data_IF_894900703874
#
_entry.id   IF_894900703874
#
_cell.length_a   1.000
_cell.length_b   1.000
_cell.length_c   1.000
_cell.angle_alpha   90.00
_cell.angle_beta   90.00
_cell.angle_gamma   90.00
#
_symmetry.space_group_name_H-M   'P 1'
#
loop_
_entity.id
_entity.type
_entity.pdbx_description
1 polymer ?
#
# COMPACT_ATOMS: atom_id res chain seq x y z
N UNK A 1 -37.53 4.66 -17.21
CA UNK A 1 -36.73 3.87 -18.18
C UNK A 1 -36.20 2.89 -17.63
N UNK A 2 -36.53 1.68 -17.23
CA UNK A 2 -35.99 0.23 -17.14
C UNK A 2 -34.54 0.36 -17.65
N UNK A 3 -33.47 0.07 -16.12
CA UNK A 3 -31.92 -0.29 -16.32
C UNK A 3 -31.77 -1.50 -16.21
N UNK A 4 -30.72 -1.66 -17.48
CA UNK A 4 -30.26 -2.86 -18.19
C UNK A 4 -29.02 -3.45 -17.71
N UNK A 5 -28.83 -4.54 -17.06
CA UNK A 5 -27.77 -5.29 -16.93
C UNK A 5 -26.64 -5.26 -17.59
N UNK A 6 -26.73 -5.49 -18.47
CA UNK A 6 -26.04 -5.51 -19.84
C UNK A 6 -24.78 -4.19 -19.75
N UNK A 7 -25.97 -2.92 -19.95
CA UNK A 7 -25.52 -2.01 -19.68
C UNK A 7 -24.91 -1.22 -19.10
N UNK A 8 -25.02 -1.66 -17.89
CA UNK A 8 -24.51 -1.68 -16.68
C UNK A 8 -22.86 -2.60 -16.11
N UNK A 9 -23.32 -3.64 -16.93
CA UNK A 9 -21.38 -4.45 -17.07
C UNK A 9 -20.59 -3.57 -18.30
N UNK A 10 -20.86 -3.68 -19.43
CA UNK A 10 -20.33 -2.49 -20.67
C UNK A 10 -19.88 -1.29 -19.80
N UNK A 11 -20.79 -0.62 -19.00
CA UNK A 11 -20.53 0.91 -18.17
C UNK A 11 -19.07 0.68 -17.09
N UNK A 12 -19.12 -0.91 -16.86
CA UNK A 12 -18.30 -1.05 -15.70
C UNK A 12 -17.30 -1.87 -16.02
N UNK A 13 -16.77 -2.39 -17.15
CA UNK A 13 -15.86 -2.94 -18.38
C UNK A 13 -15.19 -1.46 -18.65
N UNK A 14 -15.73 -0.59 -19.69
CA UNK A 14 -15.00 0.45 -20.15
C UNK A 14 -14.69 1.56 -19.32
N UNK A 15 -15.60 1.65 -18.40
CA UNK A 15 -15.06 3.26 -16.96
C UNK A 15 -15.59 2.96 -15.60
N UNK A 16 -15.36 1.93 -15.14
CA UNK A 16 -15.48 1.31 -13.85
C UNK A 16 -14.80 1.74 -13.12
N UNK A 17 -13.20 2.49 -13.59
CA UNK A 17 -12.46 2.85 -12.19
C UNK A 17 -12.91 4.65 -12.30
N UNK A 18 -13.58 4.98 -13.53
CA UNK A 18 -14.15 6.53 -13.16
C UNK A 18 -15.72 6.64 -12.91
N UNK A 19 -16.49 4.91 -12.68
CA UNK A 19 -17.77 5.29 -12.03
C UNK A 19 -18.71 4.96 -12.61
N UNK A 20 -18.77 5.42 -14.18
CA UNK A 20 -19.54 5.68 -15.61
C UNK A 20 -21.41 4.21 -14.63
N UNK A 21 -20.66 3.31 -14.63
CA UNK A 21 -21.85 2.15 -14.16
C UNK A 21 -22.78 2.93 -12.64
N UNK A 22 -22.13 3.47 -12.19
CA UNK A 22 -22.59 4.35 -10.86
C UNK A 22 -23.83 5.24 -11.25
N UNK A 23 -23.16 6.52 -12.01
CA UNK A 23 -23.86 7.37 -12.93
C UNK A 23 -25.05 6.85 -13.56
N UNK A 24 -24.84 5.89 -14.65
CA UNK A 24 -26.28 5.50 -14.77
C UNK A 24 -27.32 5.14 -14.25
N UNK A 25 -26.52 4.36 -12.69
CA UNK A 25 -27.63 4.07 -11.76
C UNK A 25 -27.99 4.75 -10.82
N UNK A 26 -27.58 6.20 -11.02
CA UNK A 26 -28.00 7.22 -10.54
C UNK A 26 -27.51 7.44 -8.78
N UNK A 27 -26.46 6.41 -9.02
CA UNK A 27 -25.78 6.68 -7.65
C UNK A 27 -24.82 7.83 -7.85
N UNK A 28 -25.09 9.50 -7.58
CA UNK A 28 -23.81 10.26 -7.88
C UNK A 28 -22.71 10.62 -6.84
N UNK A 29 -23.64 10.22 -5.62
CA UNK A 29 -21.81 10.43 -5.29
C UNK A 29 -21.04 8.82 -4.50
N UNK A 30 -21.36 8.01 -5.17
CA UNK A 30 -20.63 6.43 -5.30
C UNK A 30 -20.31 6.90 -6.61
N UNK A 31 -20.29 7.26 -7.67
CA UNK A 31 -19.53 7.84 -9.10
C UNK A 31 -18.32 8.98 -8.65
N UNK A 32 -18.98 9.95 -8.22
CA UNK A 32 -17.92 10.96 -7.56
C UNK A 32 -17.03 10.41 -6.34
N UNK A 33 -16.98 8.93 -5.47
CA UNK A 33 -15.86 8.83 -4.42
C UNK A 33 -15.45 7.90 -5.76
N UNK A 34 -15.54 7.45 -6.68
CA UNK A 34 -15.04 6.65 -7.78
C UNK A 34 -13.93 7.03 -8.78
N UNK A 35 -14.49 8.24 -9.30
CA UNK A 35 -13.52 9.81 -9.94
C UNK A 35 -12.40 10.29 -8.99
N UNK A 36 -12.70 10.16 -7.85
CA UNK A 36 -11.87 11.18 -7.28
C UNK A 36 -11.11 9.63 -6.82
N UNK A 37 -11.18 8.61 -6.74
CA UNK A 37 -10.10 7.50 -5.80
C UNK A 37 -9.70 6.14 -6.72
N UNK A 38 -10.11 6.61 -8.18
CA UNK A 38 -9.90 5.42 -9.53
C UNK A 38 -10.02 4.08 -8.80
N UNK A 39 -11.73 4.60 -8.82
CA UNK A 39 -12.35 3.27 -8.47
C UNK A 39 -12.04 2.55 -6.79
N UNK A 40 -12.15 3.63 -6.13
CA UNK A 40 -12.20 2.98 -4.45
C UNK A 40 -11.09 2.38 -4.56
N UNK A 41 -9.66 3.30 -5.14
CA UNK A 41 -8.01 2.47 -5.01
C UNK A 41 -7.93 1.44 -5.82
N UNK A 42 -8.57 1.37 -6.95
CA UNK A 42 -8.56 0.21 -7.58
C UNK A 42 -9.31 -1.25 -7.38
N UNK A 43 -9.39 -1.23 -5.77
CA UNK A 43 -9.96 -2.75 -5.88
C UNK A 43 -11.17 -2.48 -5.62
N UNK A 44 -12.30 -1.57 -4.89
CA UNK A 44 -13.31 -0.99 -5.24
C UNK A 44 -13.99 -1.49 -6.78
N UNK A 45 -13.99 -1.08 -7.34
CA UNK A 45 -14.19 -1.87 -9.16
C UNK A 45 -14.47 -2.70 -9.05
N UNK A 46 -13.03 -3.47 -8.73
CA UNK A 46 -13.04 -5.08 -8.86
C UNK A 46 -14.60 -5.54 -7.93
N UNK A 47 -14.88 -5.45 -6.93
CA UNK A 47 -15.95 -5.12 -5.96
C UNK A 47 -17.16 -5.33 -6.31
N UNK A 48 -17.53 -4.26 -7.46
CA UNK A 48 -18.50 -3.78 -7.65
C UNK A 48 -19.65 -4.63 -8.80
N UNK A 49 -18.58 -5.61 -9.32
CA UNK A 49 -19.07 -7.19 -10.39
C UNK A 49 -19.65 -7.40 -9.74
N UNK A 50 -19.39 -7.95 -8.44
CA UNK A 50 -20.90 -8.80 -7.34
C UNK A 50 -22.05 -8.33 -7.05
N UNK A 51 -21.83 -6.80 -6.80
CA UNK A 51 -22.68 -6.04 -6.39
C UNK A 51 -23.96 -5.28 -7.62
N UNK A 52 -23.28 -5.19 -8.74
CA UNK A 52 -23.78 -4.97 -9.99
C UNK A 52 -25.30 -5.44 -10.08
N UNK A 53 -26.17 -6.64 -10.16
CA UNK A 53 -27.20 -7.39 -10.28
C UNK A 53 -28.21 -6.53 -9.14
N UNK A 54 -28.10 -7.03 -8.01
CA UNK A 54 -28.44 -6.19 -6.98
C UNK A 54 -28.65 -4.36 -7.20
N UNK A 55 -27.88 -3.59 -7.62
CA UNK A 55 -28.24 -2.21 -7.70
C UNK A 55 -28.93 -2.00 -8.77
N UNK A 56 -28.69 -2.76 -10.08
CA UNK A 56 -29.99 -3.01 -10.74
C UNK A 56 -31.15 -2.94 -10.46
N UNK A 57 -31.60 -4.13 -10.39
CA UNK A 57 -32.69 -4.37 -9.44
C UNK A 57 -33.28 -3.28 -8.47
N UNK A 58 -32.46 -2.88 -7.91
CA UNK A 58 -32.62 -1.83 -6.47
C UNK A 58 -33.34 -0.39 -7.83
N UNK A 59 -32.18 -0.23 -8.61
CA UNK A 59 -32.85 1.12 -9.51
C UNK A 59 -33.77 1.17 -10.24
N UNK A 60 -34.55 -0.04 -10.71
CA UNK A 60 -35.52 -0.72 -11.08
C UNK A 60 -36.92 -0.42 -10.20
N UNK A 61 -36.61 -0.30 -8.52
CA UNK A 61 -37.52 -0.27 -7.89
C UNK A 61 -37.65 -1.76 -6.96
N UNK A 62 -36.75 -2.62 -7.07
CA UNK A 62 -36.29 -3.60 -6.21
C UNK A 62 -36.47 -3.00 -4.36
N UNK A 63 -37.37 -3.39 -3.62
CA UNK A 63 -37.48 -3.02 -2.19
C UNK A 63 -35.66 -3.30 -1.53
N UNK A 64 -35.41 -2.22 -0.90
CA UNK A 64 -34.21 -2.19 0.16
C UNK A 64 -35.02 -2.70 1.25
N UNK A 65 -33.99 -4.15 1.40
CA UNK A 65 -34.55 -4.59 3.30
C UNK A 65 -33.82 -3.00 4.28
N UNK A 66 -34.71 -2.92 5.11
CA UNK A 66 -34.79 -2.24 6.43
C UNK A 66 -34.59 -2.74 7.25
N UNK A 67 -33.73 -3.10 7.88
CA UNK A 67 -33.31 -4.04 8.97
C UNK A 67 -33.99 -3.19 10.85
N UNK A 68 -34.24 -1.92 10.43
CA UNK A 68 -33.88 -0.86 11.72
C UNK A 68 -34.21 0.41 11.59
N UNK A 69 -34.90 1.09 12.60
CA UNK A 69 -34.58 2.52 12.02
C UNK A 69 -33.50 3.66 11.59
N UNK A 70 -32.16 2.63 12.28
CA UNK A 70 -31.02 3.07 11.49
C UNK A 70 -29.98 2.28 10.51
N UNK A 71 -29.24 2.18 9.81
CA UNK A 71 -28.94 1.85 9.26
C UNK A 71 -27.67 1.16 10.21
N UNK A 72 -27.27 -0.30 9.73
CA UNK A 72 -26.52 -0.98 10.42
C UNK A 72 -24.85 -0.99 10.39
N UNK A 73 -24.18 -0.98 11.01
CA UNK A 73 -22.86 -0.38 11.59
C UNK A 73 -22.64 -1.42 10.61
N UNK A 74 -21.26 -1.13 9.63
CA UNK A 74 -20.42 -1.38 8.85
C UNK A 74 -18.94 -0.93 9.05
N UNK A 75 -18.05 -2.39 9.15
CA UNK A 75 -16.73 -2.41 9.66
C UNK A 75 -16.23 -1.98 8.20
N UNK A 76 -16.25 -2.31 6.88
CA UNK A 76 -16.38 -1.72 5.95
C UNK A 76 -16.48 -0.58 5.18
N UNK A 77 -17.33 -0.05 5.81
CA UNK A 77 -18.00 1.52 5.45
C UNK A 77 -17.45 2.54 6.36
N UNK A 78 -16.80 2.02 7.87
CA UNK A 78 -15.64 2.86 8.73
C UNK A 78 -14.23 2.87 8.22
N UNK A 79 -14.06 1.93 7.45
CA UNK A 79 -12.69 1.74 7.06
C UNK A 79 -12.28 2.39 5.74
N UNK A 80 -13.69 2.42 4.75
CA UNK A 80 -13.78 3.31 3.98
C UNK A 80 -13.48 4.90 4.01
N UNK A 81 -14.39 5.10 5.11
CA UNK A 81 -14.37 6.23 5.91
C UNK A 81 -13.02 7.50 6.05
N UNK A 82 -12.25 6.75 7.15
CA UNK A 82 -10.77 6.58 7.48
C UNK A 82 -10.09 6.70 5.96
N UNK A 83 -9.83 6.01 5.63
CA UNK A 83 -8.92 5.78 4.08
C UNK A 83 -9.28 7.18 3.24
N UNK A 84 -10.54 7.15 3.13
CA UNK A 84 -11.26 8.34 1.62
C UNK A 84 -10.96 9.65 3.00
N UNK A 85 -10.87 9.70 4.08
CA UNK A 85 -10.80 11.04 4.70
C UNK A 85 -9.39 11.31 5.18
N UNK A 86 -8.26 10.40 5.14
CA UNK A 86 -7.07 10.58 5.29
C UNK A 86 -6.60 11.11 3.70
N UNK A 87 -6.97 10.48 2.68
CA UNK A 87 -6.97 10.51 1.42
C UNK A 87 -7.12 11.81 0.91
N UNK A 88 -8.89 12.35 1.25
CA UNK A 88 -8.86 14.06 1.15
C UNK A 88 -7.59 15.06 1.61
N UNK A 89 -7.59 14.51 3.28
CA UNK A 89 -6.61 15.27 4.13
C UNK A 89 -5.22 15.64 3.19
N UNK A 90 -4.51 13.94 2.68
CA UNK A 90 -3.26 14.63 1.86
C UNK A 90 -3.60 15.58 0.52
N UNK A 91 -4.56 15.36 0.04
CA UNK A 91 -4.65 16.14 -1.25
C UNK A 91 -4.86 17.47 -1.00
N UNK A 92 -5.46 17.84 0.49
CA UNK A 92 -5.44 19.19 0.62
C UNK A 92 -4.06 20.04 1.34
N UNK A 93 -3.28 18.85 2.02
CA UNK A 93 -1.54 19.14 2.45
C UNK A 93 -0.86 19.19 1.19
N UNK A 94 -1.48 18.93 0.02
CA UNK A 94 -0.26 18.96 -0.96
C UNK A 94 -0.87 19.90 -2.10
N UNK A 95 -2.05 20.34 -2.07
CA UNK A 95 -3.06 20.89 -2.97
C UNK A 95 -3.35 22.90 -2.89
N UNK A 96 -2.89 22.52 -1.40
CA UNK A 96 -3.72 24.22 -0.63
C UNK A 96 -2.34 24.43 0.17
N UNK A 97 -1.14 24.82 0.13
CA UNK A 97 0.15 24.77 0.67
C UNK A 97 -0.46 26.35 1.08
N UNK A 98 -1.04 27.41 0.43
CA UNK A 98 -1.42 28.60 0.89
C UNK A 98 -2.49 28.80 2.34
N UNK A 99 -3.25 28.03 2.33
CA UNK A 99 -4.23 27.90 3.60
C UNK A 99 -3.85 27.40 4.61
N UNK A 100 -4.29 27.55 5.49
CA UNK A 100 -3.72 27.18 7.05
C UNK A 100 -4.04 25.44 7.00
N UNK A 101 -2.83 24.81 7.55
CA UNK A 101 -3.25 22.88 7.17
C UNK A 101 -4.49 22.79 8.60
N UNK A 102 -5.08 23.65 9.98
CA UNK A 102 -5.51 23.84 10.93
C UNK A 102 -6.85 23.90 9.85
N UNK A 103 -7.38 24.72 9.08
CA UNK A 103 -8.47 24.92 8.22
C UNK A 103 -8.95 23.70 7.25
N UNK A 104 -8.18 23.79 6.06
CA UNK A 104 -7.65 22.82 4.49
C UNK A 104 -7.54 21.78 5.07
N UNK A 105 -6.82 20.98 5.92
CA UNK A 105 -7.25 19.05 6.17
C UNK A 105 -8.33 19.01 6.91
N UNK A 106 -8.50 19.44 7.86
CA UNK A 106 -10.30 19.26 8.82
C UNK A 106 -11.30 18.77 7.78
N UNK A 107 -10.65 19.90 7.58
CA UNK A 107 -12.22 20.39 6.26
C UNK A 107 -12.45 19.34 5.43
N UNK A 108 -10.90 18.77 4.45
CA UNK A 108 -11.01 18.10 3.59
C UNK A 108 -11.32 16.16 3.87
N UNK A 109 -10.99 16.20 5.26
CA UNK A 109 -11.21 15.57 5.58
C UNK A 109 -12.89 15.18 6.12
N UNK A 110 -13.41 15.84 6.61
CA UNK A 110 -14.95 15.74 6.93
C UNK A 110 -15.34 15.76 5.51
N UNK A 111 -15.27 16.83 4.30
CA UNK A 111 -15.82 16.02 3.28
C UNK A 111 -16.21 14.72 2.62
N UNK A 112 -14.22 13.96 2.89
CA UNK A 112 -14.01 13.00 2.44
C UNK A 112 -14.56 11.60 3.03
N UNK A 113 -15.03 12.15 3.95
CA UNK A 113 -15.92 11.05 4.93
C UNK A 113 -17.63 11.46 5.02
N UNK A 114 -17.54 12.66 4.67
CA UNK A 114 -19.20 12.77 4.18
C UNK A 114 -19.75 12.01 3.02
N UNK A 115 -18.68 12.07 1.85
CA UNK A 115 -18.72 11.78 0.64
C UNK A 115 -19.15 9.85 0.94
N UNK A 116 -17.94 9.44 1.64
CA UNK A 116 -18.17 7.74 1.88
C UNK A 116 -20.00 7.33 2.60
N UNK A 117 -20.14 8.64 3.74
CA UNK A 117 -21.29 8.74 4.69
C UNK A 117 -22.16 8.63 3.37
N UNK A 118 -22.14 9.23 2.51
CA UNK A 118 -23.25 9.52 1.32
C UNK A 118 -23.64 7.88 0.51
N UNK A 119 -22.98 7.20 0.37
CA UNK A 119 -22.79 5.84 -0.67
C UNK A 119 -23.89 5.04 0.08
N UNK A 120 -24.43 5.23 -1.40
CA UNK A 120 -26.32 3.73 -1.10
C UNK A 120 -27.39 4.73 -0.35
N UNK A 121 -27.78 3.96 0.27
CA UNK A 121 -28.97 4.16 0.54
C UNK A 121 -29.08 5.24 2.07
N UNK A 122 -27.92 4.92 2.50
CA UNK A 122 -27.03 6.13 3.67
C UNK A 122 -26.62 7.14 3.81
N UNK A 123 -26.96 8.42 4.43
CA UNK A 123 -25.83 9.90 5.14
C UNK A 123 -25.81 9.87 6.50
N UNK A 124 -24.71 11.09 6.38
CA UNK A 124 -24.69 11.40 7.80
C UNK A 124 -24.94 12.84 8.03
N UNK A 125 -25.00 13.21 9.11
CA UNK A 125 -25.10 15.02 9.56
C UNK A 125 -23.73 15.36 9.03
N UNK A 126 -23.47 15.87 8.01
CA UNK A 126 -22.20 16.71 7.44
C UNK A 126 -21.85 17.76 8.72
N UNK A 127 -22.53 18.66 9.36
CA UNK A 127 -22.01 19.81 10.15
C UNK A 127 -21.29 18.84 11.47
N UNK A 128 -21.40 17.80 11.80
CA UNK A 128 -21.26 17.06 12.61
C UNK A 128 -19.71 16.53 12.63
N UNK A 129 -19.85 15.89 11.35
CA UNK A 129 -18.46 15.07 10.80
C UNK A 129 -17.69 16.22 11.01
N UNK A 130 -18.00 17.02 10.52
CA UNK A 130 -16.80 17.77 10.10
C UNK A 130 -16.46 18.87 11.42
N UNK A 131 -17.39 18.91 12.41
CA UNK A 131 -17.06 19.79 13.57
C UNK A 131 -16.07 18.47 14.13
N UNK A 132 -16.42 17.44 14.34
CA UNK A 132 -15.37 16.56 14.77
C UNK A 132 -14.17 16.50 14.04
N UNK A 133 -13.83 16.19 12.98
CA UNK A 133 -12.77 16.64 11.78
C UNK A 133 -11.82 17.93 12.76
N UNK A 134 -12.52 19.32 12.72
CA UNK A 134 -12.07 20.19 13.33
C UNK A 134 -11.33 19.97 14.85
N UNK A 135 -12.30 19.61 15.64
CA UNK A 135 -11.96 19.47 16.99
C UNK A 135 -10.83 18.65 17.32
N UNK A 136 -10.94 17.47 16.56
CA UNK A 136 -9.74 16.38 16.60
C UNK A 136 -8.14 16.94 15.84
N UNK A 137 -8.52 17.99 14.68
CA UNK A 137 -7.31 18.61 14.58
C UNK A 137 -7.00 19.80 15.54
N UNK A 138 -7.34 20.20 16.50
CA UNK A 138 -7.11 21.09 17.56
C UNK A 138 -6.59 20.28 18.15
N UNK A 139 -6.55 19.09 18.62
CA UNK A 139 -5.98 18.44 19.80
C UNK A 139 -4.58 17.79 19.44
N UNK A 140 -4.63 17.80 17.82
CA UNK A 140 -3.34 16.64 16.95
C UNK A 140 -2.39 18.01 16.50
N UNK A 141 -2.07 18.60 16.64
CA UNK A 141 -1.50 20.29 15.69
C UNK A 141 -0.20 19.62 15.96
N UNK A 142 0.15 19.96 14.52
CA UNK A 142 1.80 20.03 14.43
C UNK A 142 2.39 18.78 14.08
N UNK A 143 1.84 17.53 13.88
CA UNK A 143 2.05 16.56 13.64
C UNK A 143 1.53 15.80 12.43
N UNK A 144 2.67 15.36 11.13
CA UNK A 144 1.93 14.56 9.59
C UNK A 144 1.31 13.61 10.12
N UNK A 145 1.13 12.94 11.30
CA UNK A 145 0.36 11.57 11.61
C UNK A 145 -0.78 12.24 11.93
N UNK A 146 -1.12 13.38 12.51
CA UNK A 146 -2.50 13.76 12.44
C UNK A 146 -3.96 13.61 11.48
N UNK A 147 -3.46 13.77 10.82
CA UNK A 147 -4.56 13.07 9.24
C UNK A 147 -5.77 11.55 9.73
N UNK A 148 -4.69 10.65 10.80
CA UNK A 148 -5.32 9.36 10.94
C UNK A 148 -6.08 9.81 12.27
N UNK A 149 -5.72 10.36 13.51
CA UNK A 149 -6.67 10.50 14.39
C UNK A 149 -8.06 12.06 14.21
N UNK A 150 -7.50 12.65 13.15
CA UNK A 150 -8.59 13.73 12.51
C UNK A 150 -9.67 12.52 11.95
N UNK A 151 -9.24 11.49 10.58
CA UNK A 151 -10.16 11.01 9.89
C UNK A 151 -10.98 10.01 10.78
N UNK A 152 -10.28 8.87 11.89
CA UNK A 152 -11.10 8.25 12.77
C UNK A 152 -11.80 9.18 13.50
N UNK A 153 -11.87 10.16 14.33
CA UNK A 153 -12.80 11.16 15.11
C UNK A 153 -13.93 11.68 14.19
N UNK A 154 -13.68 11.84 13.08
CA UNK A 154 -14.62 12.42 11.82
C UNK A 154 -15.89 11.14 11.30
N UNK A 155 -15.13 9.76 11.22
CA UNK A 155 -15.69 8.46 11.29
C UNK A 155 -16.21 8.00 11.68
N UNK A 156 -15.76 8.22 13.35
CA UNK A 156 -16.94 7.61 14.53
C UNK A 156 -18.17 8.60 14.61
N UNK A 157 -17.89 10.11 14.22
CA UNK A 157 -19.18 10.96 14.58
C UNK A 157 -19.99 11.02 13.20
N UNK A 158 -19.54 10.51 12.03
CA UNK A 158 -20.01 10.54 10.74
C UNK A 158 -21.25 8.88 11.39
N UNK A 159 -20.87 7.79 11.73
CA UNK A 159 -21.02 6.36 12.43
C UNK A 159 -22.09 6.79 13.17
N UNK A 160 -22.45 7.50 14.54
CA UNK A 160 -22.80 7.95 15.68
C UNK A 160 -24.07 8.45 14.90
N UNK A 161 -24.02 9.26 14.05
CA UNK A 161 -24.84 10.56 13.38
C UNK A 161 -25.62 10.01 11.73
N UNK A 162 -25.45 8.63 11.38
CA UNK A 162 -25.72 8.08 10.29
C UNK A 162 -27.39 8.23 10.44
N UNK A 163 -28.23 7.87 9.42
CA UNK A 163 -29.82 7.87 8.75
C UNK A 163 -29.54 7.21 7.40
N UNK A 164 -31.21 6.79 6.85
CA UNK A 164 -31.35 6.81 5.74
C UNK A 164 -31.22 7.89 4.87
N UNK A 165 -30.97 7.55 3.77
CA UNK A 165 -31.26 9.14 3.03
C UNK A 165 -33.37 9.19 2.05
N UNK A 166 -33.92 10.28 2.52
CA UNK A 166 -34.83 10.72 2.22
C UNK A 166 -35.27 10.23 0.95
N UNK A 167 -36.37 9.04 1.07
CA UNK A 167 -37.08 8.69 -0.15
C UNK A 167 -37.99 9.60 -0.46
N UNK A 168 -37.78 10.42 -1.61
CA UNK A 168 -38.26 11.49 -1.96
C UNK A 168 -37.27 13.08 -2.63
N UNK A 169 -36.11 13.02 -3.05
CA UNK A 169 -35.38 14.14 -3.71
C UNK A 169 -36.07 13.72 -4.86
N UNK A 170 -35.80 14.95 -5.30
CA UNK A 170 -36.59 15.28 -6.89
C UNK A 170 -35.82 14.88 -7.66
N UNK A 171 -36.07 13.80 -9.07
CA UNK A 171 -34.73 13.36 -9.92
C UNK A 171 -34.48 14.72 -10.76
N UNK A 172 -33.51 14.91 -10.20
CA UNK A 172 -32.57 15.81 -11.17
C UNK A 172 -32.64 15.50 -12.71
N UNK A 173 -32.69 16.18 -13.23
CA UNK A 173 -31.85 15.82 -14.83
C UNK A 173 -30.66 15.56 -14.94
N UNK A 174 -30.28 14.30 -15.79
CA UNK A 174 -28.94 14.12 -15.98
C UNK A 174 -27.89 15.27 -15.85
N UNK A 175 -28.27 16.72 -16.76
CA UNK A 175 -27.24 17.89 -17.29
C UNK A 175 -27.04 18.72 -15.85
N UNK A 176 -27.84 18.55 -14.97
CA UNK A 176 -27.88 19.33 -13.79
C UNK A 176 -27.05 18.10 -12.73
N UNK A 177 -26.79 16.64 -12.61
CA UNK A 177 -26.22 15.91 -12.07
C UNK A 177 -24.76 15.84 -12.57
N UNK A 178 -24.60 15.92 -13.84
CA UNK A 178 -23.43 15.79 -14.04
C UNK A 178 -22.06 17.52 -13.69
N UNK A 179 -23.32 18.42 -14.12
CA UNK A 179 -22.67 19.66 -13.21
C UNK A 179 -22.29 19.54 -12.18
N UNK A 180 -22.90 18.98 -11.06
CA UNK A 180 -22.47 19.08 -9.62
C UNK A 180 -21.48 18.32 -9.65
N UNK A 181 -21.43 16.82 -10.70
CA UNK A 181 -20.22 16.33 -10.41
C UNK A 181 -19.27 16.64 -11.11
N UNK A 182 -19.18 17.59 -12.36
CA UNK A 182 -17.58 18.33 -12.90
C UNK A 182 -17.65 19.36 -11.66
N UNK A 183 -18.21 20.39 -11.29
CA UNK A 183 -17.98 21.31 -9.92
C UNK A 183 -17.40 20.50 -8.90
N UNK A 184 -17.74 19.52 -8.48
CA UNK A 184 -17.13 18.84 -7.39
C UNK A 184 -15.72 18.00 -7.63
N UNK A 185 -15.41 17.40 -9.09
CA UNK A 185 -14.47 17.38 -9.76
C UNK A 185 -13.59 17.97 -9.47
N UNK A 186 -14.14 19.13 -10.35
CA UNK A 186 -12.94 20.36 -11.00
C UNK A 186 -12.61 21.10 -9.01
N UNK A 187 -13.34 21.04 -8.19
CA UNK A 187 -13.06 21.51 -7.36
C UNK A 187 -11.75 20.63 -5.57
N UNK A 188 -11.61 19.29 -6.26
CA UNK A 188 -10.73 18.78 -5.83
C UNK A 188 -9.52 18.81 -6.92
N UNK A 189 -9.92 18.92 -7.98
CA UNK A 189 -8.85 18.30 -8.65
C UNK A 189 -8.05 19.90 -9.00
N UNK A 190 -8.38 21.47 -8.92
CA UNK A 190 -7.88 21.85 -8.94
C UNK A 190 -6.57 22.81 -8.70
N UNK A 191 -6.90 22.54 -7.04
CA UNK A 191 -5.92 22.84 -6.22
C UNK A 191 -4.18 21.71 -6.10
N UNK A 192 -4.60 20.65 -6.75
CA UNK A 192 -3.46 19.45 -7.48
C UNK A 192 -3.17 19.92 -8.75
N UNK A 193 -3.97 20.07 -9.60
CA UNK A 193 -3.40 20.58 -10.82
C UNK A 193 -2.91 21.97 -11.27
N UNK A 194 -3.00 22.76 -10.09
CA UNK A 194 -1.68 23.87 -10.08
C UNK A 194 -0.59 23.86 -9.57
N UNK A 195 -0.14 22.45 -9.34
CA UNK A 195 1.26 22.11 -9.17
C UNK A 195 1.85 21.46 -9.95
N UNK A 196 0.95 21.03 -11.29
CA UNK A 196 1.43 20.23 -12.52
C UNK A 196 1.14 18.89 -12.11
N UNK A 197 2.04 18.39 -12.63
CA UNK A 197 2.06 16.79 -12.69
C UNK A 197 2.63 16.26 -11.24
N UNK A 198 3.51 17.48 -10.65
CA UNK A 198 4.51 17.26 -9.07
C UNK A 198 3.31 16.93 -8.21
N UNK A 199 2.25 17.39 -8.06
CA UNK A 199 1.01 17.63 -7.10
C UNK A 199 0.60 16.10 -7.14
N UNK A 200 0.18 15.65 -8.58
CA UNK A 200 -0.86 13.95 -8.51
C UNK A 200 0.21 13.20 -7.99
N UNK A 201 1.71 13.44 -8.82
CA UNK A 201 2.09 12.30 -8.41
C UNK A 201 2.86 12.34 -6.91
N UNK A 202 3.13 13.18 -6.00
CA UNK A 202 3.40 13.26 -4.49
C UNK A 202 2.50 12.91 -3.97
N UNK A 203 0.61 12.85 -4.17
CA UNK A 203 -0.59 12.20 -3.94
C UNK A 203 -0.45 10.80 -4.24
N UNK A 204 0.02 9.86 -5.40
CA UNK A 204 -0.22 9.17 -5.16
C UNK A 204 0.88 8.40 -4.84
N UNK A 205 1.94 8.99 -4.50
CA UNK A 205 3.12 8.40 -3.67
C UNK A 205 2.85 8.18 -2.27
N UNK A 206 2.34 9.50 -1.74
CA UNK A 206 1.61 9.61 0.14
C UNK A 206 0.69 8.54 -0.05
N UNK A 207 0.30 8.25 -0.99
CA UNK A 207 -1.25 6.96 -0.72
C UNK A 207 -0.70 6.09 -0.73
N UNK A 208 0.03 5.64 -2.09
CA UNK A 208 0.93 4.20 -2.44
C UNK A 208 1.87 3.98 -0.70
N UNK A 209 2.49 4.66 -0.11
CA UNK A 209 3.00 4.63 1.22
C UNK A 209 2.17 4.30 1.94
N UNK A 210 0.87 5.04 2.47
CA UNK A 210 0.09 4.71 3.59
C UNK A 210 -0.58 3.43 2.97
N UNK A 211 -1.01 3.04 2.05
CA UNK A 211 -1.24 1.58 1.88
C UNK A 211 -0.48 0.58 1.95
N UNK A 212 0.73 1.14 1.91
CA UNK A 212 1.83 -0.41 2.14
C UNK A 212 2.55 -0.41 3.51
N UNK A 213 1.52 0.94 4.19
CA UNK A 213 1.91 0.87 5.55
C UNK A 213 1.90 -0.12 6.33
N UNK A 214 0.63 -1.12 6.61
CA UNK A 214 0.45 -2.41 6.98
C UNK A 214 1.27 -3.54 6.61
N UNK A 215 2.09 -3.64 5.35
CA UNK A 215 2.98 -4.43 5.27
C UNK A 215 4.64 -4.04 5.56
N UNK A 216 4.67 -3.10 5.71
CA UNK A 216 5.73 -2.46 6.11
C UNK A 216 6.17 -2.66 7.43
N UNK A 217 5.21 -2.45 8.21
CA UNK A 217 4.91 -2.20 9.26
C UNK A 217 4.45 -3.89 9.90
N UNK A 218 4.02 -4.85 9.39
CA UNK A 218 4.32 -6.04 9.25
C UNK A 218 5.60 -6.76 8.92
N UNK A 219 6.51 -6.30 8.22
CA UNK A 219 7.59 -6.28 7.51
C UNK A 219 8.87 -6.46 9.16
N UNK A 220 8.66 -5.24 9.54
CA UNK A 220 9.17 -4.76 10.43
C UNK A 220 9.30 -5.28 11.81
N UNK A 221 7.77 -5.88 12.14
CA UNK A 221 7.21 -6.41 13.34
C UNK A 221 8.20 -8.07 13.33
N UNK A 222 8.08 -8.42 11.63
CA UNK A 222 8.35 -9.93 11.73
C UNK A 222 9.86 -9.61 11.47
N UNK A 223 10.58 -8.79 11.42
CA UNK A 223 12.29 -8.61 11.46
C UNK A 223 12.63 -8.25 13.13
N UNK A 224 11.36 -7.84 13.68
CA UNK A 224 11.60 -7.71 15.08
C UNK A 224 11.43 -8.74 15.61
N UNK A 225 10.03 -9.52 15.69
CA UNK A 225 9.95 -10.97 16.27
C UNK A 225 10.71 -12.08 15.89
N UNK A 226 11.76 -12.12 15.02
CA UNK A 226 12.73 -12.40 14.40
C UNK A 226 12.53 -13.92 13.60
N UNK A 227 10.90 -13.64 12.78
CA UNK A 227 10.78 -14.27 12.09
C UNK A 227 11.28 -14.40 10.58
N UNK A 228 12.18 -12.97 10.19
CA UNK A 228 13.02 -12.67 8.98
C UNK A 228 14.44 -13.37 9.27
N UNK A 229 14.76 -13.84 10.81
CA UNK A 229 15.89 -14.19 10.69
C UNK A 229 16.49 -15.49 9.72
N UNK A 230 15.78 -16.30 9.66
CA UNK A 230 15.86 -17.52 8.54
C UNK A 230 16.41 -17.89 7.65
N UNK A 231 16.16 -16.64 6.70
CA UNK A 231 16.57 -16.55 4.93
C UNK A 231 18.15 -16.43 4.67
N UNK A 232 18.80 -15.56 5.33
CA UNK A 232 19.83 -15.06 5.01
C UNK A 232 21.01 -15.22 5.73
N UNK A 233 21.22 -16.29 6.74
CA UNK A 233 21.59 -17.02 7.55
C UNK A 233 22.00 -18.09 6.74
N UNK A 234 21.16 -18.89 6.29
CA UNK A 234 21.39 -20.19 5.92
C UNK A 234 22.77 -20.61 4.47
N UNK A 235 21.98 -19.09 3.69
CA UNK A 235 23.05 -18.95 2.16
C UNK A 235 24.54 -19.04 2.53
N UNK A 236 24.59 -18.59 3.67
CA UNK A 236 26.12 -17.43 3.77
C UNK A 236 27.35 -19.30 4.63
N UNK A 237 26.23 -19.63 5.77
CA UNK A 237 27.31 -20.96 6.37
C UNK A 237 26.73 -22.37 5.73
N UNK A 238 25.96 -22.45 4.14
CA UNK A 238 26.22 -23.43 3.45
C UNK A 238 27.39 -23.00 2.60
N UNK A 239 27.91 -21.64 2.09
CA UNK A 239 28.60 -21.49 1.14
C UNK A 239 30.11 -21.44 2.14
N UNK A 240 30.24 -20.91 3.37
CA UNK A 240 31.14 -21.46 4.14
C UNK A 240 31.88 -22.43 4.11
N UNK A 241 31.02 -23.65 4.19
CA UNK A 241 31.16 -24.58 4.93
C UNK A 241 31.87 -25.84 3.23
N UNK A 242 31.07 -25.07 2.44
CA UNK A 242 31.36 -25.49 0.98
C UNK A 242 33.54 -25.46 0.83
N UNK A 243 33.38 -24.39 0.82
CA UNK A 243 34.46 -23.84 0.87
C UNK A 243 35.68 -24.22 1.72
N UNK A 244 35.31 -24.43 2.56
CA UNK A 244 36.06 -25.74 3.83
C UNK A 244 36.61 -26.92 3.56
N UNK A 245 35.87 -27.26 2.87
CA UNK A 245 35.43 -28.63 2.30
C UNK A 245 36.07 -28.88 1.20
N UNK A 246 36.05 -27.79 -0.04
CA UNK A 246 37.48 -28.24 -0.76
C UNK A 246 38.70 -27.23 -0.56
N UNK A 247 38.73 -26.94 0.60
CA UNK A 247 39.99 -26.41 1.12
C UNK A 247 40.67 -27.52 1.73
N UNK A 248 40.40 -27.79 2.45
CA UNK A 248 40.40 -29.90 2.59
C UNK A 248 40.97 -30.66 1.61
N UNK A 249 40.19 -30.40 0.24
CA UNK A 249 40.17 -31.66 -0.51
C UNK A 249 41.84 -30.90 -1.50
N UNK A 250 42.07 -29.71 -1.33
CA UNK A 250 43.12 -29.86 -2.02
C UNK A 250 44.61 -29.64 -0.97
N UNK A 251 43.92 -29.39 0.13
CA UNK A 251 45.29 -29.86 1.06
C UNK A 251 45.58 -31.36 1.50
N UNK A 252 44.48 -32.61 0.36
CA UNK A 252 44.47 -33.65 0.60
C UNK A 252 44.33 -34.50 1.87
N UNK A 253 43.28 -33.71 2.94
CA UNK A 253 43.10 -33.71 4.53
C UNK A 253 41.76 -34.50 4.33
N UNK A 254 40.81 -35.29 5.41
CA UNK A 254 39.62 -35.69 5.63
C UNK A 254 39.04 -34.12 6.21
N UNK A 255 37.89 -33.48 5.49
CA UNK A 255 36.99 -32.31 6.42
C UNK A 255 36.92 -32.32 8.02
N UNK A 256 37.45 -31.73 8.45
CA UNK A 256 37.70 -31.66 10.05
C UNK A 256 38.60 -31.92 10.58
N UNK A 257 39.89 -32.00 9.74
CA UNK A 257 41.29 -32.58 10.12
C UNK A 257 41.75 -31.13 11.20
N UNK A 258 42.74 -31.41 12.14
CA UNK A 258 43.25 -30.50 13.26
C UNK A 258 44.18 -29.58 12.36
N UNK A 259 44.41 -28.31 13.15
CA UNK A 259 44.97 -27.34 12.12
C UNK A 259 46.52 -27.60 12.29
N UNK A 260 47.02 -28.98 13.08
CA UNK A 260 48.80 -29.14 12.87
C UNK A 260 48.67 -29.97 11.73
N UNK A 261 47.74 -30.56 11.67
CA UNK A 261 47.70 -31.28 10.40
C UNK A 261 47.64 -30.74 8.87
N UNK A 262 46.40 -29.86 8.86
CA UNK A 262 46.49 -28.45 7.99
C UNK A 262 48.33 -28.06 7.69
N UNK A 263 49.03 -27.53 8.82
CA UNK A 263 50.31 -26.88 9.26
C UNK A 263 51.28 -27.83 8.44
N UNK A 264 51.21 -29.03 8.63
CA UNK A 264 52.07 -30.41 8.12
C UNK A 264 51.88 -30.69 6.64
N UNK A 265 50.63 -30.42 6.74
CA UNK A 265 50.34 -30.72 4.94
C UNK A 265 50.63 -29.76 3.98
N UNK A 266 50.28 -28.89 4.29
CA UNK A 266 50.80 -27.02 3.54
C UNK A 266 52.27 -27.42 3.05
N UNK A 267 52.87 -27.34 4.15
CA UNK A 267 54.57 -27.59 4.35
C UNK A 267 55.31 -28.82 3.99
N UNK A 268 54.73 -29.90 3.81
CA UNK A 268 55.09 -30.93 2.27
C UNK A 268 55.10 -30.68 0.97
N UNK A 269 53.54 -30.03 0.94
CA UNK A 269 53.08 -29.84 -0.54
C UNK A 269 53.82 -28.43 -1.07
N UNK A 270 54.12 -27.42 -0.40
CA UNK A 270 54.82 -26.45 -0.68
C UNK A 270 56.13 -26.51 -1.15
N UNK A 271 57.14 -27.56 -0.41
CA UNK A 271 58.18 -28.08 -0.83
C UNK A 271 58.31 -28.55 -2.13
N UNK A 272 57.28 -29.64 -2.23
CA UNK A 272 57.18 -30.23 -3.71
C UNK A 272 57.03 -29.46 -4.75
N UNK A 273 56.07 -28.22 -4.72
CA UNK A 273 55.50 -27.52 -5.61
C UNK A 273 56.09 -26.13 -5.83
N UNK A 274 57.18 -25.66 -4.88
CA UNK A 274 57.78 -24.46 -4.92
C UNK A 274 58.11 -24.15 -6.55
N UNK A 275 57.70 -23.07 -7.01
CA UNK A 275 58.50 -22.90 -8.66
C UNK A 275 59.49 -22.81 -8.44
N UNK A 276 60.50 -22.84 -7.94
CA UNK A 276 62.12 -22.79 -7.97
C UNK A 276 62.20 -24.07 -8.23
N UNK A 277 61.66 -25.12 -7.79
CA UNK A 277 62.39 -26.57 -7.30
C UNK A 277 61.58 -27.19 -8.83
N UNK A 278 60.57 -26.52 -9.45
CA UNK A 278 59.81 -27.02 -10.77
C UNK A 278 60.27 -26.17 -11.76
N UNK A 279 61.32 -25.61 -11.67
CA UNK A 279 61.52 -24.94 -13.44
C UNK A 279 61.18 -25.42 -14.63
N UNK A 280 61.09 -26.65 -14.49
CA UNK A 280 60.73 -27.05 -15.89
C UNK A 280 59.24 -27.19 -16.33
N UNK A 281 57.96 -27.08 -14.83
CA UNK A 281 56.61 -26.91 -15.21
C UNK A 281 56.63 -25.60 -14.47
N UNK A 282 57.20 -24.75 -14.57
CA UNK A 282 56.93 -23.47 -13.64
C UNK A 282 55.76 -22.73 -13.68
N UNK A 283 54.79 -22.47 -14.72
CA UNK A 283 53.41 -22.33 -15.26
C UNK A 283 52.24 -23.11 -13.96
N UNK A 284 52.42 -24.48 -13.93
CA UNK A 284 51.86 -25.34 -12.92
C UNK A 284 51.96 -25.49 -11.73
N UNK A 285 53.64 -24.89 -11.72
CA UNK A 285 53.99 -25.63 -10.28
C UNK A 285 53.58 -24.05 -9.53
N UNK A 286 53.22 -22.86 -9.71
CA UNK A 286 52.77 -21.72 -9.94
C UNK A 286 51.06 -21.79 -9.15
N UNK A 287 50.39 -22.39 -10.01
CA UNK A 287 49.01 -22.27 -10.25
C UNK A 287 48.80 -23.32 -8.93
N UNK A 288 49.60 -24.60 -8.38
CA UNK A 288 49.45 -25.42 -7.91
C UNK A 288 49.92 -24.82 -6.13
N UNK A 289 51.20 -23.75 -6.77
CA UNK A 289 51.47 -22.98 -5.41
C UNK A 289 50.13 -21.98 -4.74
N UNK A 290 49.71 -21.49 -5.65
CA UNK A 290 48.28 -20.59 -5.38
C UNK A 290 47.05 -21.15 -4.71
N UNK A 291 46.57 -22.32 -5.20
CA UNK A 291 45.52 -22.79 -4.98
C UNK A 291 46.10 -23.68 -3.40
N UNK A 292 47.62 -24.10 -2.75
CA UNK A 292 47.77 -24.32 -1.75
C UNK A 292 47.58 -23.24 -0.52
N UNK A 293 48.15 -21.91 -1.36
CA UNK A 293 48.01 -20.64 -0.39
C UNK A 293 46.99 -20.37 0.03
N UNK A 294 45.81 -20.43 -0.96
CA UNK A 294 43.80 -19.94 -0.62
C UNK A 294 43.78 -20.85 0.47
N UNK A 295 44.15 -22.67 -0.04
CA UNK A 295 43.30 -23.33 0.88
C UNK A 295 44.22 -23.33 2.24
N UNK A 296 45.21 -22.79 2.04
CA UNK A 296 45.65 -22.91 3.75
C UNK A 296 45.17 -22.02 4.59
N UNK A 297 44.99 -20.77 3.57
CA UNK A 297 44.50 -19.51 4.72
C UNK A 297 42.84 -19.79 4.62
N UNK A 298 42.39 -20.09 4.12
CA UNK A 298 40.91 -20.52 4.27
C UNK A 298 40.70 -21.09 5.40
N UNK A 299 41.41 -21.80 5.93
CA UNK A 299 41.55 -22.95 7.28
C UNK A 299 42.43 -22.22 8.36
N UNK A 300 43.05 -21.72 8.22
CA UNK A 300 44.61 -21.42 8.91
C UNK A 300 44.22 -19.70 9.66
N UNK A 301 43.29 -19.03 8.61
CA UNK A 301 43.71 -17.62 8.50
C UNK A 301 45.06 -17.21 7.74
N UNK A 302 44.80 -15.96 7.67
CA UNK A 302 46.47 -14.85 6.84
C UNK A 302 47.23 -15.26 7.40
N UNK A 303 48.05 -15.71 6.88
CA UNK A 303 49.96 -15.37 7.76
C UNK A 303 49.96 -14.08 7.98
N UNK A 304 50.78 -14.14 9.15
CA UNK A 304 51.41 -12.25 9.57
C UNK A 304 52.30 -12.43 9.24
#
# INVERSE_FOLDING_TARGET
MAKQLLVAYGLWALGGPLGLHHLYLGRDSHALLWMLTLGGFGAGWLWDVWHLPSWVAIANGAPVARPGPVPALSALRLAGQVLVGVYFGLAAALGLPGIPAMLAQPLAVGLGVQLVASVGDQTSEAPRTVAAAFAASLLFQGRVLALLPISVAAAIASQRHRRYRHCGAPRHRLPARLYRLALALVAFAAPLACRGLSGALALARAVTELLLLPLHAGRLLAEVLGFAGCSRGCSASVEGNERQRRAFEVLGLPPGSSIEAVHRSYRELVKFWHPDHNRHRAEEAEQRFIELLEAYEELAGPRR
#
